data_IF_605963358993
#
_entry.id   IF_605963358993
#
_cell.length_a   1.000
_cell.length_b   1.000
_cell.length_c   1.000
_cell.angle_alpha   90.00
_cell.angle_beta   90.00
_cell.angle_gamma   90.00
#
_symmetry.space_group_name_H-M   'P 1'
#
loop_
_entity.id
_entity.type
_entity.pdbx_description
1 polymer ?
#
# COMPACT_ATOMS: atom_id res chain seq x y z
N UNK A 1 1.61 42.07 -81.54
CA UNK A 1 1.51 43.90 -81.47
C UNK A 1 0.45 44.16 -81.04
N UNK A 2 1.08 45.10 -79.94
CA UNK A 2 0.36 46.30 -78.85
C UNK A 2 -0.76 45.09 -77.92
N UNK A 3 -0.19 45.27 -76.60
CA UNK A 3 0.02 46.13 -75.60
C UNK A 3 -1.18 47.47 -75.65
N UNK A 4 -2.05 47.66 -73.97
CA UNK A 4 -1.96 48.45 -73.27
C UNK A 4 -2.53 48.24 -72.12
N UNK A 5 -1.98 47.74 -70.67
CA UNK A 5 -2.15 48.43 -69.32
C UNK A 5 -3.40 48.42 -68.61
N UNK A 6 -3.35 48.68 -66.79
CA UNK A 6 -2.14 48.54 -66.07
C UNK A 6 -3.24 48.75 -65.05
N UNK A 7 -2.83 48.16 -63.54
CA UNK A 7 -2.56 48.94 -62.20
C UNK A 7 -2.25 47.79 -61.35
N UNK A 8 -0.84 47.69 -61.04
CA UNK A 8 0.21 48.36 -59.50
C UNK A 8 -0.99 48.28 -58.14
N UNK A 9 0.04 47.81 -57.13
CA UNK A 9 0.13 47.07 -56.25
C UNK A 9 1.52 46.50 -56.11
N UNK A 10 2.32 46.85 -55.35
CA UNK A 10 3.64 46.13 -54.93
C UNK A 10 3.59 46.81 -53.58
N UNK A 11 4.09 45.70 -52.64
CA UNK A 11 4.21 45.67 -51.40
C UNK A 11 5.83 44.61 -51.03
N UNK A 12 6.33 44.91 -50.60
CA UNK A 12 7.80 43.87 -50.24
C UNK A 12 7.53 43.32 -49.06
N UNK A 13 8.33 41.98 -48.93
CA UNK A 13 8.39 41.10 -48.47
C UNK A 13 8.51 41.35 -46.55
N UNK A 14 8.34 40.23 -45.44
CA UNK A 14 9.37 39.83 -44.39
C UNK A 14 8.46 38.35 -44.31
N UNK A 15 9.79 37.27 -44.30
CA UNK A 15 9.99 36.16 -43.52
C UNK A 15 10.17 36.65 -42.62
N UNK A 16 8.79 36.19 -41.06
CA UNK A 16 9.30 36.04 -39.74
C UNK A 16 8.39 34.85 -39.17
N UNK A 17 9.66 33.91 -38.66
CA UNK A 17 9.33 32.76 -38.02
C UNK A 17 8.35 32.32 -37.14
N UNK A 18 7.06 31.74 -37.06
CA UNK A 18 6.19 31.52 -36.34
C UNK A 18 6.68 30.74 -35.13
N UNK A 19 6.91 30.65 -34.06
CA UNK A 19 7.53 30.01 -32.88
C UNK A 19 6.77 29.49 -32.09
N UNK A 20 6.02 28.81 -32.69
CA UNK A 20 4.89 27.78 -32.01
C UNK A 20 5.43 27.52 -30.70
N UNK A 21 4.96 28.17 -29.72
CA UNK A 21 5.46 27.99 -28.22
C UNK A 21 4.19 26.90 -28.09
N UNK A 22 4.92 25.15 -27.76
CA UNK A 22 4.28 24.41 -27.61
C UNK A 22 4.18 24.33 -25.97
N UNK A 23 3.27 25.13 -25.57
CA UNK A 23 3.64 25.05 -23.87
C UNK A 23 3.75 23.74 -23.55
N UNK A 24 4.66 23.28 -23.07
CA UNK A 24 4.37 22.22 -22.21
C UNK A 24 3.87 22.10 -20.82
N UNK A 25 2.63 22.67 -21.37
CA UNK A 25 1.41 21.61 -19.93
C UNK A 25 1.94 20.63 -19.40
N UNK A 26 2.78 20.37 -18.38
CA UNK A 26 2.88 18.72 -17.91
C UNK A 26 1.34 19.11 -17.41
N UNK A 27 0.60 18.22 -18.18
CA UNK A 27 -0.65 17.70 -17.69
C UNK A 27 -0.57 16.41 -16.34
N UNK A 28 -0.75 17.25 -15.42
CA UNK A 28 -0.97 16.87 -13.99
C UNK A 28 -2.15 16.22 -14.21
N UNK A 29 -2.68 14.94 -14.41
CA UNK A 29 -3.38 13.98 -14.43
C UNK A 29 -3.54 13.96 -12.89
N UNK A 30 -4.18 14.79 -12.10
CA UNK A 30 -5.03 14.32 -10.97
C UNK A 30 -6.53 13.92 -10.91
N UNK A 31 -6.49 12.63 -10.82
CA UNK A 31 -7.81 12.01 -10.57
C UNK A 31 -8.26 12.46 -9.56
N UNK A 32 -9.21 13.08 -9.91
CA UNK A 32 -10.74 13.53 -9.14
C UNK A 32 -11.34 12.50 -8.40
N UNK A 33 -11.74 12.09 -7.38
CA UNK A 33 -12.31 11.21 -6.86
C UNK A 33 -13.71 10.76 -8.15
N UNK A 34 -13.84 9.81 -8.99
CA UNK A 34 -14.89 9.69 -9.87
C UNK A 34 -15.81 9.64 -9.26
N UNK A 35 -17.16 9.93 -9.82
CA UNK A 35 -18.47 9.23 -9.21
C UNK A 35 -18.68 7.89 -8.66
N UNK A 36 -19.15 7.44 -7.79
CA UNK A 36 -19.52 5.92 -7.38
C UNK A 36 -20.32 5.18 -9.11
N UNK A 37 -19.53 4.43 -8.98
CA UNK A 37 -20.33 3.09 -9.97
C UNK A 37 -21.27 2.37 -9.46
N UNK A 38 -22.43 2.06 -10.42
CA UNK A 38 -23.55 1.17 -10.07
C UNK A 38 -22.79 0.17 -9.20
N UNK A 39 -21.91 -1.00 -9.55
CA UNK A 39 -21.11 -2.12 -9.45
C UNK A 39 -21.09 -1.74 -7.88
N UNK A 40 -20.28 -0.75 -7.14
CA UNK A 40 -19.74 -0.07 -6.05
C UNK A 40 -21.18 -0.07 -5.24
N UNK A 41 -21.79 0.79 -5.42
CA UNK A 41 -22.89 1.00 -4.90
C UNK A 41 -23.88 -0.36 -4.79
N UNK A 42 -23.84 -1.28 -5.45
CA UNK A 42 -24.41 -2.94 -5.14
C UNK A 42 -23.03 -3.23 -4.43
N UNK A 43 -22.25 -3.16 -4.44
CA UNK A 43 -21.59 -4.29 -3.22
C UNK A 43 -21.70 -3.36 -1.54
N UNK A 44 -21.87 -1.76 -1.81
CA UNK A 44 -22.18 -1.47 -0.36
C UNK A 44 -23.39 -1.75 0.02
N UNK A 45 -24.38 -2.08 -0.66
CA UNK A 45 -25.81 -2.88 -0.27
C UNK A 45 -25.55 -4.16 0.40
N UNK A 46 -24.62 -4.74 -0.44
CA UNK A 46 -24.64 -6.17 0.22
C UNK A 46 -23.96 -5.93 1.23
N UNK A 47 -23.09 -5.75 1.57
CA UNK A 47 -21.88 -5.90 2.76
C UNK A 47 -22.90 -4.86 3.56
N UNK A 48 -23.59 -3.71 3.62
CA UNK A 48 -24.62 -3.37 4.72
C UNK A 48 -25.81 -4.64 5.07
N UNK A 49 -26.03 -5.22 3.97
CA UNK A 49 -27.25 -6.11 4.36
C UNK A 49 -26.56 -7.32 5.22
N UNK A 50 -25.61 -7.87 4.80
CA UNK A 50 -24.37 -8.74 5.88
C UNK A 50 -23.98 -8.69 6.87
N UNK A 51 -23.28 -7.29 7.06
CA UNK A 51 -23.76 -6.81 8.68
C UNK A 51 -24.95 -6.60 9.54
N UNK A 52 -26.15 -6.64 9.02
CA UNK A 52 -27.23 -6.91 9.56
C UNK A 52 -27.54 -8.03 9.97
N UNK A 53 -27.68 -9.12 9.05
CA UNK A 53 -27.87 -10.43 8.99
C UNK A 53 -26.71 -11.18 9.83
N UNK A 54 -25.48 -11.11 9.64
CA UNK A 54 -24.96 -11.65 9.84
C UNK A 54 -23.77 -11.83 10.79
N UNK A 55 -23.33 -10.49 11.45
CA UNK A 55 -22.23 -9.69 12.48
C UNK A 55 -23.12 -10.65 13.43
N UNK A 56 -22.10 -11.07 14.53
CA UNK A 56 -21.97 -11.81 15.78
C UNK A 56 -22.96 -10.93 16.79
N UNK A 57 -22.63 -9.89 16.98
CA UNK A 57 -22.69 -8.37 17.76
C UNK A 57 -23.97 -8.15 17.66
N UNK A 58 -25.00 -8.64 16.35
CA UNK A 58 -26.25 -8.46 16.41
C UNK A 58 -26.85 -6.69 16.16
N UNK A 59 -25.82 -5.77 16.46
CA UNK A 59 -26.04 -4.30 16.75
C UNK A 59 -26.65 -4.07 15.36
N UNK A 60 -27.90 -2.94 15.61
CA UNK A 60 -28.51 -2.04 14.65
C UNK A 60 -27.50 -2.05 13.81
N UNK A 61 -27.63 -1.09 12.22
CA UNK A 61 -27.27 -0.30 11.54
C UNK A 61 -27.52 0.86 11.93
N UNK A 62 -27.31 1.72 13.37
CA UNK A 62 -27.68 2.96 13.11
C UNK A 62 -26.81 4.52 13.66
N UNK A 63 -27.27 4.97 14.45
CA UNK A 63 -26.44 6.80 14.57
C UNK A 63 -25.19 6.00 14.92
N UNK A 64 -25.12 5.63 15.84
CA UNK A 64 -23.84 4.93 16.85
C UNK A 64 -22.77 4.40 15.69
N UNK A 65 -23.46 3.60 14.89
CA UNK A 65 -22.57 2.94 14.06
C UNK A 65 -22.24 4.21 13.31
N UNK A 66 -23.16 5.07 12.46
CA UNK A 66 -22.65 5.97 11.63
C UNK A 66 -21.60 6.76 12.66
N UNK A 67 -21.67 7.54 13.57
CA UNK A 67 -20.98 8.27 14.05
C UNK A 67 -19.31 7.57 14.84
N UNK A 68 -19.49 6.42 15.13
CA UNK A 68 -17.85 5.74 15.10
C UNK A 68 -17.51 5.52 13.80
N UNK A 69 -18.13 5.24 12.77
CA UNK A 69 -17.39 5.11 11.40
C UNK A 69 -16.88 6.62 10.87
N UNK A 70 -18.01 7.63 11.28
CA UNK A 70 -17.34 9.07 10.59
C UNK A 70 -15.91 9.47 11.06
N UNK A 71 -16.30 9.25 12.75
CA UNK A 71 -14.86 8.96 13.46
C UNK A 71 -13.89 8.60 12.95
N UNK A 72 -13.58 6.93 12.69
CA UNK A 72 -12.29 6.29 12.21
C UNK A 72 -12.30 6.46 10.70
N UNK A 73 -13.37 7.15 9.91
CA UNK A 73 -12.75 7.61 8.32
C UNK A 73 -11.95 8.96 8.73
N UNK A 74 -12.17 9.81 9.10
CA UNK A 74 -11.65 11.22 9.35
C UNK A 74 -9.97 10.99 10.02
N UNK A 75 -10.08 9.66 10.96
CA UNK A 75 -9.11 9.42 11.79
C UNK A 75 -7.82 8.43 11.05
N UNK A 76 -8.61 7.74 9.85
CA UNK A 76 -7.83 7.52 9.28
C UNK A 76 -6.97 8.34 7.69
N UNK A 77 -7.82 9.26 7.45
CA UNK A 77 -7.50 10.33 6.98
C UNK A 77 -6.77 11.21 7.34
N UNK A 78 -6.87 11.62 8.16
CA UNK A 78 -5.97 12.72 9.42
C UNK A 78 -5.59 12.44 10.23
N UNK A 79 -5.20 11.53 11.08
CA UNK A 79 -4.37 11.08 12.18
C UNK A 79 -3.98 11.81 12.91
N UNK A 80 -3.32 12.79 12.75
CA UNK A 80 -2.58 13.94 13.14
C UNK A 80 -3.18 15.12 13.36
N UNK A 81 -4.19 15.23 12.68
CA UNK A 81 -5.16 16.48 12.47
C UNK A 81 -4.52 18.03 11.62
N UNK A 82 -3.28 17.26 11.00
CA UNK A 82 -2.70 18.35 10.20
C UNK A 82 -3.29 19.32 8.70
N UNK A 83 -4.54 18.17 7.85
CA UNK A 83 -4.51 18.93 7.04
C UNK A 83 -5.89 18.98 6.82
N UNK A 84 -7.13 18.80 7.23
CA UNK A 84 -8.16 19.47 7.55
C UNK A 84 -7.93 20.50 8.34
N UNK A 85 -9.27 21.46 8.48
CA UNK A 85 -9.77 22.78 9.09
C UNK A 85 -11.17 22.31 10.28
N UNK A 86 -11.01 22.90 10.86
CA UNK A 86 -12.51 22.37 12.29
C UNK A 86 -13.37 22.60 11.28
N UNK A 87 -13.63 23.67 10.61
CA UNK A 87 -14.74 24.04 9.71
C UNK A 87 -15.09 22.82 8.92
N UNK A 88 -14.30 22.07 8.39
CA UNK A 88 -14.60 21.07 7.26
C UNK A 88 -14.87 20.02 8.41
N UNK A 89 -14.07 19.82 9.39
CA UNK A 89 -14.94 18.30 10.33
C UNK A 89 -16.33 18.91 10.95
N UNK A 90 -16.60 20.30 11.34
CA UNK A 90 -18.03 20.45 11.79
C UNK A 90 -19.08 20.00 10.43
N UNK A 91 -18.78 20.48 9.14
CA UNK A 91 -19.68 20.19 8.31
C UNK A 91 -19.78 18.63 8.20
N UNK A 92 -19.15 18.13 8.22
CA UNK A 92 -18.87 16.80 8.22
C UNK A 92 -19.66 15.79 9.25
N UNK A 93 -19.52 16.27 10.25
CA UNK A 93 -20.04 16.03 11.91
C UNK A 93 -21.45 16.41 11.72
N UNK A 94 -22.09 17.57 10.93
CA UNK A 94 -23.27 17.57 10.70
C UNK A 94 -24.30 16.57 9.70
N UNK A 95 -23.76 15.59 9.04
CA UNK A 95 -23.89 13.97 8.44
C UNK A 95 -24.03 13.15 9.07
N UNK A 96 -23.21 12.97 10.51
CA UNK A 96 -22.71 11.88 10.88
C UNK A 96 -23.47 11.04 11.34
N UNK A 97 -24.83 11.18 11.70
CA UNK A 97 -25.79 10.37 12.10
C UNK A 97 -26.59 9.44 10.77
N UNK A 98 -25.92 10.06 9.79
CA UNK A 98 -26.69 9.65 8.58
C UNK A 98 -26.15 8.66 7.12
N UNK A 99 -24.94 8.35 7.85
CA UNK A 99 -23.63 7.73 6.69
C UNK A 99 -24.02 6.12 6.74
N UNK A 100 -24.69 5.87 8.06
CA UNK A 100 -24.72 4.33 7.94
C UNK A 100 -26.91 4.15 6.78
N UNK A 101 -27.54 5.45 7.04
CA UNK A 101 -28.66 5.16 6.27
C UNK A 101 -28.67 5.61 4.62
N UNK A 102 -27.24 6.07 4.40
CA UNK A 102 -27.04 6.46 2.67
C UNK A 102 -26.35 5.04 2.70
N UNK A 103 -24.98 4.54 3.54
CA UNK A 103 -25.02 3.28 2.98
C UNK A 103 -26.02 2.36 2.42
N UNK A 104 -26.87 1.83 3.62
CA UNK A 104 -27.80 0.78 3.02
C UNK A 104 -28.52 1.51 1.60
N UNK A 105 -28.50 2.55 1.20
CA UNK A 105 -28.73 2.58 0.00
C UNK A 105 -28.40 2.20 -1.42
N UNK A 106 -26.99 2.40 -0.93
CA UNK A 106 -25.57 2.13 -1.23
C UNK A 106 -25.30 3.63 -1.62
N UNK A 107 -25.15 4.38 -1.18
CA UNK A 107 -24.90 6.18 -1.53
C UNK A 107 -23.12 5.82 -0.19
N UNK A 108 -22.33 6.51 -0.78
CA UNK A 108 -21.24 6.32 -0.32
C UNK A 108 -20.73 7.94 -1.21
N UNK A 109 -21.46 8.92 -1.68
CA UNK A 109 -21.41 10.22 -2.16
C UNK A 109 -20.92 11.22 -1.35
N UNK A 110 -20.80 10.95 -0.24
CA UNK A 110 -20.58 11.71 1.57
C UNK A 110 -18.89 10.99 1.38
N UNK A 111 -18.24 9.87 1.29
CA UNK A 111 -17.25 9.34 1.57
C UNK A 111 -16.01 10.23 0.51
N UNK A 112 -16.73 10.17 -0.63
CA UNK A 112 -16.27 11.04 -1.86
C UNK A 112 -15.59 12.30 -1.70
N UNK A 113 -16.90 13.24 -1.12
CA UNK A 113 -16.80 14.59 -0.97
C UNK A 113 -15.75 14.62 -0.05
N UNK A 114 -15.72 14.23 1.31
CA UNK A 114 -14.42 14.33 2.59
C UNK A 114 -13.37 13.53 1.72
N UNK A 115 -12.99 12.92 0.99
CA UNK A 115 -11.89 12.70 0.55
C UNK A 115 -11.62 13.49 -0.80
N UNK A 116 -12.03 14.28 -1.34
CA UNK A 116 -12.25 15.26 -2.47
C UNK A 116 -11.93 16.64 -1.22
N UNK A 117 -11.58 16.83 -0.37
CA UNK A 117 -11.67 18.15 0.51
C UNK A 117 -10.54 17.85 1.21
N UNK A 118 -9.71 16.72 1.07
CA UNK A 118 -9.06 16.20 1.93
C UNK A 118 -7.81 16.26 0.59
N UNK A 119 -7.98 15.83 -0.35
CA UNK A 119 -7.08 15.88 -1.09
C UNK A 119 -6.48 17.98 -1.69
N UNK A 120 -8.15 18.35 -1.44
CA UNK A 120 -7.59 19.95 -1.77
C UNK A 120 -6.61 20.67 -0.16
N UNK A 121 -7.14 20.13 0.87
CA UNK A 121 -6.06 20.23 1.76
C UNK A 121 -5.07 19.79 1.84
N UNK A 122 -4.45 18.93 1.07
CA UNK A 122 -3.51 18.00 1.16
C UNK A 122 -2.21 19.62 -0.05
N UNK A 123 -2.70 19.47 -1.00
CA UNK A 123 -2.56 20.72 -2.13
C UNK A 123 -2.08 22.06 -1.31
N UNK A 124 -2.93 22.64 -0.68
CA UNK A 124 -2.98 23.55 0.49
C UNK A 124 -1.73 23.28 0.97
N UNK A 125 -1.56 22.57 1.54
CA UNK A 125 -0.67 21.85 2.62
C UNK A 125 0.98 21.96 1.76
N UNK A 126 0.42 20.96 0.95
CA UNK A 126 1.73 20.87 0.02
C UNK A 126 3.04 22.64 -0.37
N UNK A 127 1.98 23.29 -0.83
CA UNK A 127 2.39 24.62 -1.08
C UNK A 127 2.68 25.66 -0.21
N UNK A 128 2.17 25.21 1.41
CA UNK A 128 2.63 25.59 2.83
C UNK A 128 3.63 25.45 3.04
N UNK A 129 3.92 23.58 2.93
CA UNK A 129 5.31 22.97 3.45
C UNK A 129 6.53 23.15 2.49
N UNK A 130 6.44 23.63 1.17
CA UNK A 130 7.45 24.45 0.51
C UNK A 130 8.01 25.01 0.99
N UNK A 131 7.17 26.17 0.82
CA UNK A 131 7.72 27.45 1.94
C UNK A 131 8.54 27.16 2.99
N UNK A 132 7.87 26.88 4.12
CA UNK A 132 8.00 26.69 5.31
C UNK A 132 9.77 25.97 5.39
N UNK A 133 9.98 24.95 4.01
CA UNK A 133 11.34 23.76 4.59
C UNK A 133 12.39 25.29 3.50
N UNK A 134 11.95 26.02 3.27
CA UNK A 134 12.70 27.02 2.66
C UNK A 134 13.18 27.95 3.34
N UNK A 135 12.50 28.13 4.96
CA UNK A 135 12.33 29.17 5.84
C UNK A 135 14.19 28.40 6.50
N UNK A 136 14.25 29.59 7.58
CA UNK A 136 14.94 29.74 8.46
C UNK A 136 14.54 29.13 9.88
N UNK A 137 15.09 27.75 10.16
CA UNK A 137 14.80 27.15 11.44
C UNK A 137 15.67 27.38 12.72
N UNK A 138 15.36 28.21 13.65
CA UNK A 138 15.85 28.30 14.95
C UNK A 138 15.44 27.31 15.69
N UNK A 139 16.39 26.47 16.05
CA UNK A 139 16.87 25.39 17.33
C UNK A 139 16.57 25.71 18.50
N UNK A 140 17.14 27.32 18.71
CA UNK A 140 17.11 27.79 19.83
C UNK A 140 15.81 28.22 20.41
N UNK A 141 14.93 28.33 20.18
CA UNK A 141 13.59 29.05 20.58
C UNK A 141 12.62 27.82 21.39
N UNK A 142 12.40 28.07 22.44
CA UNK A 142 11.53 27.48 23.45
C UNK A 142 10.49 27.18 23.23
N UNK A 143 9.72 26.34 22.43
CA UNK A 143 8.30 25.89 22.57
C UNK A 143 8.22 24.44 22.34
N UNK A 144 6.69 24.03 22.69
CA UNK A 144 5.97 23.21 22.18
C UNK A 144 4.95 22.36 21.32
N UNK A 145 4.95 21.30 21.13
CA UNK A 145 4.15 20.76 20.30
C UNK A 145 3.33 18.98 21.07
N UNK A 146 2.52 19.10 20.58
CA UNK A 146 1.52 17.99 20.96
C UNK A 146 1.86 17.33 19.80
N UNK A 147 2.80 16.00 20.61
CA UNK A 147 2.69 14.29 20.07
C UNK A 147 1.88 13.22 20.06
N UNK A 148 1.17 13.61 20.86
CA UNK A 148 -0.32 12.96 21.16
C UNK A 148 -1.28 12.82 19.92
N UNK A 149 -1.54 12.01 19.18
CA UNK A 149 -2.61 12.48 18.28
C UNK A 149 -4.07 12.64 18.55
N UNK A 150 -4.26 12.09 19.94
CA UNK A 150 -5.79 12.26 20.49
C UNK A 150 -5.65 13.22 21.15
N UNK A 151 -4.86 13.96 21.53
CA UNK A 151 -4.90 15.30 22.28
C UNK A 151 -4.75 16.12 21.48
N UNK A 152 -4.27 16.25 20.01
CA UNK A 152 -4.42 16.76 18.84
C UNK A 152 -5.24 17.86 18.48
N UNK A 153 -5.28 18.64 17.61
CA UNK A 153 -6.63 19.96 17.48
C UNK A 153 -6.64 20.16 16.35
N UNK A 154 -7.62 20.07 15.12
CA UNK A 154 -7.80 20.98 13.86
C UNK A 154 -7.50 22.17 13.88
N UNK A 155 -6.73 22.72 13.10
CA UNK A 155 -6.76 24.13 12.83
C UNK A 155 -8.06 24.62 12.63
N UNK A 156 -8.23 25.94 13.38
CA UNK A 156 -9.48 27.20 12.84
C UNK A 156 -9.26 27.86 11.97
N UNK A 157 -7.85 28.13 11.41
CA UNK A 157 -7.45 29.53 11.02
C UNK A 157 -6.23 28.75 9.86
N UNK A 158 -5.96 29.71 8.78
CA UNK A 158 -4.74 29.50 8.00
C UNK A 158 -3.22 29.67 8.81
N UNK A 159 -3.58 30.01 9.91
CA UNK A 159 -2.20 30.60 10.55
C UNK A 159 -1.91 29.65 11.54
N UNK A 160 -3.21 29.27 12.37
CA UNK A 160 -2.98 28.40 12.80
C UNK A 160 -2.55 26.48 12.32
N UNK A 161 -3.23 26.75 11.10
CA UNK A 161 -2.78 25.82 10.41
C UNK A 161 -0.99 25.68 10.41
N UNK A 162 -0.47 26.89 9.85
CA UNK A 162 0.88 27.16 9.25
C UNK A 162 1.66 27.47 10.57
N UNK A 163 1.27 27.59 11.69
CA UNK A 163 2.43 27.55 12.61
C UNK A 163 2.13 25.83 12.94
N UNK A 164 1.26 24.90 13.06
CA UNK A 164 0.84 23.80 13.49
C UNK A 164 1.98 22.76 12.26
N UNK A 165 1.90 23.48 11.15
CA UNK A 165 3.07 22.99 10.11
C UNK A 165 4.95 23.34 10.30
N UNK A 166 4.69 24.29 10.71
CA UNK A 166 6.07 25.11 11.15
C UNK A 166 6.42 24.11 11.87
N UNK A 167 5.75 23.56 13.48
CA UNK A 167 6.06 22.92 14.51
C UNK A 167 6.80 21.77 13.75
N UNK A 168 5.66 21.12 13.18
CA UNK A 168 5.72 19.79 12.57
C UNK A 168 7.04 19.74 12.07
N UNK A 169 7.28 20.31 10.81
CA UNK A 169 8.76 20.49 10.31
C UNK A 169 9.69 20.70 10.94
N UNK A 170 10.01 21.45 12.12
CA UNK A 170 10.93 21.95 12.93
C UNK A 170 10.94 20.65 13.90
N UNK A 171 9.87 19.73 13.87
CA UNK A 171 10.14 18.51 14.97
C UNK A 171 10.45 17.31 14.23
N UNK A 172 10.30 17.13 13.15
CA UNK A 172 10.98 16.23 12.11
C UNK A 172 12.67 16.29 11.40
N UNK A 173 13.01 17.57 11.66
CA UNK A 173 14.28 18.34 11.34
C UNK A 173 14.71 18.16 12.58
N UNK A 174 14.47 17.54 13.51
CA UNK A 174 15.05 17.57 15.01
C UNK A 174 15.42 16.14 15.13
N UNK A 175 14.59 15.52 14.36
CA UNK A 175 14.63 13.95 14.78
C UNK A 175 15.51 13.13 13.66
N UNK A 176 15.34 14.57 12.54
CA UNK A 176 16.73 13.95 11.33
C UNK A 176 18.10 13.80 11.95
N UNK A 177 17.47 15.37 12.54
CA UNK A 177 19.42 15.63 13.31
C UNK A 177 19.40 14.96 14.32
N UNK A 178 18.64 14.27 14.67
CA UNK A 178 19.49 13.40 15.83
C UNK A 178 20.22 12.02 15.15
N UNK A 179 19.37 11.51 14.44
CA UNK A 179 19.87 10.51 13.00
C UNK A 179 20.94 11.15 12.04
N UNK A 180 21.94 12.41 12.57
CA UNK A 180 23.06 12.69 12.18
C UNK A 180 22.95 12.63 10.62
N UNK A 181 21.31 13.26 10.18
CA UNK A 181 20.95 14.15 8.86
C UNK A 181 20.53 15.55 8.96
N UNK A 182 22.01 15.91 8.63
CA UNK A 182 21.63 17.49 8.92
C UNK A 182 20.86 18.26 7.55
N UNK A 183 21.01 19.96 8.09
CA UNK A 183 20.86 20.73 6.59
C UNK A 183 20.55 20.49 5.61
N UNK A 184 21.13 20.60 4.17
CA UNK A 184 19.71 20.40 3.22
C UNK A 184 19.40 19.01 2.65
N UNK A 185 20.18 18.04 3.17
CA UNK A 185 20.07 16.85 3.28
C UNK A 185 18.50 16.12 3.78
N UNK A 186 18.67 16.86 5.06
CA UNK A 186 16.94 16.87 6.16
C UNK A 186 16.55 17.10 5.65
N UNK A 187 16.21 18.50 4.70
CA UNK A 187 15.12 19.31 4.11
C UNK A 187 14.49 18.36 2.77
N UNK A 188 15.96 18.21 1.96
CA UNK A 188 15.30 17.08 1.08
C UNK A 188 15.07 15.81 1.08
N UNK A 189 15.04 14.91 1.98
CA UNK A 189 14.39 13.83 2.68
C UNK A 189 13.21 14.43 3.09
N UNK A 190 12.48 15.44 3.74
CA UNK A 190 11.19 15.84 4.39
C UNK A 190 10.85 16.38 2.86
N UNK A 191 11.16 17.37 2.21
CA UNK A 191 10.44 17.58 0.76
C UNK A 191 9.81 16.31 0.06
N UNK A 192 10.67 15.30 0.10
CA UNK A 192 10.24 14.44 -0.77
C UNK A 192 9.35 13.37 0.05
N UNK A 193 9.42 13.53 1.20
CA UNK A 193 8.47 12.64 2.16
C UNK A 193 6.85 13.19 1.92
N UNK A 194 7.19 14.25 1.75
CA UNK A 194 5.77 15.13 1.66
C UNK A 194 4.88 15.02 0.78
N UNK A 195 5.78 15.31 -0.38
CA UNK A 195 5.52 15.35 -1.91
C UNK A 195 4.84 13.76 -1.82
N UNK A 196 5.74 12.64 -1.59
CA UNK A 196 5.63 11.48 -2.06
C UNK A 196 4.05 11.06 -0.88
N UNK A 197 3.76 11.49 -0.09
CA UNK A 197 2.66 11.40 0.87
C UNK A 197 1.78 12.36 -0.02
N UNK A 198 1.54 13.44 -0.65
CA UNK A 198 0.17 14.39 -1.14
C UNK A 198 0.02 13.20 -2.61
N UNK A 199 0.77 13.21 -3.91
CA UNK A 199 1.45 12.00 -4.86
C UNK A 199 0.49 10.63 -4.30
N UNK A 200 0.63 9.90 -3.28
CA UNK A 200 0.20 8.83 -3.07
C UNK A 200 -0.96 8.90 -2.73
N UNK A 201 -2.21 10.46 -2.28
CA UNK A 201 -3.10 10.31 -1.95
C UNK A 201 -4.28 10.77 -3.30
N UNK A 202 -3.56 11.61 -4.32
CA UNK A 202 -4.00 11.87 -5.34
C UNK A 202 -4.05 10.39 -6.46
N UNK A 203 -2.92 9.29 -5.98
CA UNK A 203 -3.03 8.25 -7.16
C UNK A 203 -4.16 7.03 -5.84
N UNK A 204 -5.07 7.46 -5.20
CA UNK A 204 -6.06 6.63 -4.46
C UNK A 204 -7.22 6.54 -5.95
N UNK A 205 -7.44 5.26 -5.87
CA UNK A 205 -8.24 4.73 -6.90
C UNK A 205 -9.80 4.71 -6.08
N UNK A 206 -10.76 4.47 -7.00
CA UNK A 206 -12.37 3.93 -6.38
C UNK A 206 -12.24 2.89 -5.50
N UNK A 207 -11.57 1.88 -5.87
CA UNK A 207 -11.59 0.76 -4.97
C UNK A 207 -10.67 0.63 -3.85
N UNK A 208 -10.11 1.38 -3.81
CA UNK A 208 -9.51 2.24 -2.47
C UNK A 208 -9.80 3.07 -1.59
N UNK A 209 -10.45 4.04 -2.01
CA UNK A 209 -11.62 4.88 -1.21
C UNK A 209 -12.99 4.65 -0.81
N UNK A 210 -13.37 3.54 -1.71
CA UNK A 210 -14.36 2.40 -1.13
C UNK A 210 -13.65 1.77 0.21
N UNK A 211 -12.79 0.80 -0.40
CA UNK A 211 -12.38 0.09 0.96
C UNK A 211 -11.95 1.15 2.26
N UNK A 212 -11.24 2.05 2.55
CA UNK A 212 -11.17 3.06 3.34
C UNK A 212 -12.35 3.38 3.98
N UNK A 213 -13.41 3.75 3.14
CA UNK A 213 -14.91 3.85 4.03
C UNK A 213 -15.99 2.90 4.40
N UNK A 214 -15.96 2.02 3.57
CA UNK A 214 -16.71 0.70 4.06
C UNK A 214 -15.46 -0.20 5.25
N UNK A 215 -14.81 -0.24 5.61
CA UNK A 215 -13.54 -0.33 6.10
C UNK A 215 -13.59 0.21 7.62
N UNK A 216 -14.20 1.87 7.26
CA UNK A 216 -14.14 2.63 8.89
C UNK A 216 -15.93 2.27 9.17
N UNK A 217 -16.71 1.88 8.25
CA UNK A 217 -18.42 1.71 8.87
C UNK A 217 -18.12 -0.31 9.24
N UNK A 218 -17.22 -1.03 9.23
CA UNK A 218 -16.91 -2.39 9.61
C UNK A 218 -16.50 -2.51 10.70
N UNK A 219 -15.25 -1.51 10.96
CA UNK A 219 -14.75 -1.03 12.05
C UNK A 219 -15.02 -0.86 13.06
N UNK A 220 -16.43 -0.13 12.75
CA UNK A 220 -17.37 0.70 13.74
C UNK A 220 -18.22 -0.51 14.89
N UNK A 221 -18.39 -1.73 14.19
CA UNK A 221 -18.27 -3.09 14.99
C UNK A 221 -17.76 -2.98 16.03
N UNK A 222 -16.89 -3.61 16.06
CA UNK A 222 -15.52 -4.39 16.48
C UNK A 222 -14.15 -4.49 15.58
N UNK A 223 -13.00 -4.85 16.40
CA UNK A 223 -11.57 -4.50 15.73
C UNK A 223 -11.17 -5.81 14.83
N UNK A 224 -12.30 -6.73 14.52
CA UNK A 224 -12.00 -8.05 13.92
C UNK A 224 -12.68 -7.64 12.44
N UNK A 225 -13.55 -7.21 12.51
CA UNK A 225 -14.42 -6.99 10.90
C UNK A 225 -14.17 -5.66 10.06
N UNK A 226 -13.74 -6.37 8.85
CA UNK A 226 -13.41 -5.56 8.17
C UNK A 226 -13.98 -5.65 6.56
N UNK A 227 -14.05 -4.67 5.68
CA UNK A 227 -14.37 -4.68 4.29
C UNK A 227 -12.85 -4.97 3.51
N UNK A 228 -12.51 -5.94 2.62
CA UNK A 228 -11.51 -5.91 1.44
C UNK A 228 -11.78 -5.36 0.37
N UNK A 229 -11.09 -5.11 -0.35
CA UNK A 229 -10.96 -5.04 -1.99
C UNK A 229 -10.55 -6.14 -3.01
N UNK A 230 -10.79 -6.51 -4.00
CA UNK A 230 -10.37 -7.27 -4.41
C UNK A 230 -8.95 -7.35 -4.57
N UNK A 231 -8.01 -6.50 -4.74
CA UNK A 231 -6.93 -6.71 -4.33
C UNK A 231 -6.19 -7.15 -3.23
N UNK A 232 -7.18 -6.49 -2.11
CA UNK A 232 -6.79 -7.05 -0.73
C UNK A 232 -6.60 -8.00 -0.53
N UNK A 233 -8.13 -8.64 -1.00
CA UNK A 233 -8.53 -10.23 -0.91
C UNK A 233 -7.42 -11.01 -1.59
N UNK A 234 -7.25 -10.89 -2.89
CA UNK A 234 -5.62 -11.70 -3.59
C UNK A 234 -4.37 -11.33 -2.65
N UNK A 235 -4.29 -10.32 -1.67
CA UNK A 235 -2.72 -10.53 -0.99
C UNK A 235 -3.15 -11.41 -0.09
N UNK A 236 -4.72 -11.41 0.66
CA UNK A 236 -5.33 -11.88 2.13
C UNK A 236 -4.60 -13.36 1.43
N UNK A 237 -5.16 -14.14 0.24
CA UNK A 237 -5.59 -15.21 -0.75
C UNK A 237 -3.63 -15.91 -0.44
N UNK A 238 -2.86 -14.98 -0.80
CA UNK A 238 -1.40 -14.88 -1.01
C UNK A 238 -0.33 -15.36 0.10
N UNK A 239 -0.77 -14.78 1.30
CA UNK A 239 -0.48 -15.38 2.71
C UNK A 239 -1.09 -16.65 3.44
N UNK A 240 -2.16 -16.24 2.81
CA UNK A 240 -2.78 -17.98 3.78
C UNK A 240 -2.39 -18.99 2.79
N UNK A 241 -2.74 -18.50 1.71
CA UNK A 241 -1.85 -20.17 0.54
C UNK A 241 -0.48 -20.13 0.67
N UNK A 242 0.61 -19.33 0.78
CA UNK A 242 1.79 -19.41 0.83
C UNK A 242 2.38 -19.53 -1.03
N UNK A 243 1.68 -18.85 -1.45
CA UNK A 243 1.67 -18.72 -3.29
C UNK A 243 1.49 -17.80 -3.90
N UNK A 244 2.61 -17.49 -4.61
CA UNK A 244 2.19 -16.36 -5.25
C UNK A 244 2.20 -17.09 -6.98
N UNK A 245 1.45 -15.97 -8.15
CA UNK A 245 1.55 -15.62 -9.04
C UNK A 245 2.48 -14.99 -9.51
N UNK A 246 3.44 -14.74 -10.54
CA UNK A 246 4.53 -14.08 -10.87
C UNK A 246 5.78 -14.00 -11.10
N UNK A 247 6.68 -12.88 -10.37
CA UNK A 247 7.95 -13.30 -11.05
C UNK A 247 9.17 -13.58 -9.76
N UNK A 248 8.49 -13.36 -8.96
CA UNK A 248 9.06 -13.84 -7.40
C UNK A 248 10.25 -13.08 -6.90
N UNK A 249 9.59 -11.10 -7.16
CA UNK A 249 10.35 -10.14 -6.51
C UNK A 249 9.98 -9.13 -5.31
N UNK A 250 10.31 -9.24 -4.26
CA UNK A 250 9.68 -8.02 -3.92
C UNK A 250 10.44 -6.75 -4.01
N UNK A 251 9.20 -5.62 -4.04
CA UNK A 251 9.41 -4.27 -4.92
C UNK A 251 9.25 -3.17 -4.34
N UNK A 252 9.93 -2.40 -3.96
CA UNK A 252 10.33 -1.09 -3.21
C UNK A 252 10.27 -0.01 -4.14
N UNK A 253 9.06 0.91 -3.47
CA UNK A 253 9.13 2.48 -4.53
C UNK A 253 10.38 3.68 -3.33
N UNK A 254 11.19 3.80 -4.69
CA UNK A 254 12.53 4.69 -4.02
C UNK A 254 12.53 5.60 -4.81
N UNK A 255 12.30 7.08 -4.76
CA UNK A 255 12.14 8.41 -5.57
C UNK A 255 11.70 8.26 -6.51
N UNK A 256 10.21 7.56 -6.61
CA UNK A 256 9.53 7.57 -7.34
C UNK A 256 9.71 6.34 -8.40
N UNK A 257 10.91 5.46 -8.31
CA UNK A 257 11.16 4.11 -9.37
C UNK A 257 10.69 2.91 -8.46
N UNK A 258 10.13 2.08 -9.08
CA UNK A 258 10.01 1.10 -8.13
C UNK A 258 11.54 0.20 -8.29
N UNK A 259 11.71 -0.17 -7.72
CA UNK A 259 13.24 -0.65 -7.66
C UNK A 259 12.82 -2.11 -6.81
N UNK A 260 13.96 -3.30 -7.31
CA UNK A 260 14.20 -4.67 -6.60
C UNK A 260 15.07 -4.83 -5.45
N UNK A 261 13.79 -4.85 -4.45
CA UNK A 261 14.51 -4.94 -2.78
C UNK A 261 15.27 -6.69 -2.14
N UNK A 262 14.61 -6.97 -2.98
CA UNK A 262 14.60 -8.94 -2.81
C UNK A 262 13.98 -9.70 -3.85
N UNK A 263 14.67 -10.68 -4.37
CA UNK A 263 14.35 -11.76 -5.00
C UNK A 263 14.73 -13.10 -4.20
N UNK A 264 13.16 -13.74 -4.52
CA UNK A 264 12.36 -15.33 -3.86
C UNK A 264 13.38 -16.16 -4.58
N UNK A 265 14.29 -17.17 -3.58
CA UNK A 265 14.95 -18.27 -3.98
C UNK A 265 13.73 -19.20 -4.85
N UNK A 266 14.32 -19.77 -5.75
CA UNK A 266 13.95 -20.74 -6.68
C UNK A 266 11.92 -19.98 -7.82
N UNK A 267 12.08 -18.83 -7.66
CA UNK A 267 11.17 -18.07 -8.05
C UNK A 267 11.30 -17.89 -10.02
N UNK A 268 10.59 -17.36 -10.24
CA UNK A 268 11.26 -16.52 -11.83
C UNK A 268 12.23 -16.02 -12.27
N UNK A 269 12.04 -14.99 -11.69
CA UNK A 269 13.65 -13.99 -11.93
C UNK A 269 14.70 -14.66 -11.11
N UNK A 270 14.49 -15.49 -10.29
CA UNK A 270 15.84 -16.03 -9.86
C UNK A 270 16.38 -17.06 -10.63
N UNK A 271 15.44 -18.27 -11.13
CA UNK A 271 15.77 -18.70 -12.36
C UNK A 271 16.42 -18.08 -13.62
N UNK A 272 16.04 -17.18 -13.73
CA UNK A 272 16.45 -16.15 -14.65
C UNK A 272 17.66 -15.62 -14.96
N UNK A 273 17.74 -15.38 -13.53
CA UNK A 273 18.93 -14.53 -12.84
C UNK A 273 19.49 -13.16 -14.15
N UNK A 274 18.76 -12.65 -14.47
CA UNK A 274 19.39 -11.11 -15.46
C UNK A 274 18.42 -10.06 -14.59
N UNK A 275 17.65 -9.80 -13.76
CA UNK A 275 17.49 -9.15 -12.52
C UNK A 275 17.78 -9.57 -11.40
N UNK A 276 18.44 -8.10 -10.92
CA UNK A 276 19.03 -8.47 -9.51
C UNK A 276 18.71 -7.07 -8.79
N UNK A 277 18.89 -7.55 -7.37
CA UNK A 277 18.63 -6.99 -6.52
C UNK A 277 19.42 -5.31 -6.56
N UNK A 278 18.60 -3.76 -6.18
CA UNK A 278 19.20 -2.61 -6.75
C UNK A 278 18.33 -1.84 -8.09
N UNK A 279 18.27 -3.21 -9.10
CA UNK A 279 17.41 -2.88 -10.41
C UNK A 279 16.32 -1.90 -10.02
N UNK A 280 16.15 -1.05 -11.07
CA UNK A 280 15.07 -0.18 -11.38
C UNK A 280 14.24 -0.74 -12.52
N UNK A 281 13.08 -0.92 -11.87
CA UNK A 281 11.83 -1.25 -13.42
C UNK A 281 11.37 0.44 -13.65
N UNK A 282 11.24 0.49 -14.85
CA UNK A 282 10.83 1.59 -15.71
C UNK A 282 9.80 1.21 -16.51
N UNK A 283 9.53 0.39 -17.01
CA UNK A 283 8.51 0.37 -17.96
C UNK A 283 8.33 -1.54 -17.59
N UNK A 284 7.26 -1.77 -17.61
CA UNK A 284 6.18 -3.00 -17.93
C UNK A 284 5.42 -3.42 -19.19
N UNK A 285 5.63 -4.03 -19.17
CA UNK A 285 5.18 -4.81 -21.32
C UNK A 285 3.99 -6.13 -20.97
N UNK A 286 2.79 -5.91 -21.23
CA UNK A 286 2.45 -7.67 -21.08
C UNK A 286 2.40 -8.44 -22.40
N UNK A 287 2.99 -9.89 -22.02
CA UNK A 287 3.01 -10.69 -22.77
C UNK A 287 4.25 -10.57 -23.99
N UNK A 288 4.22 -10.94 -25.24
CA UNK A 288 5.44 -10.90 -26.20
C UNK A 288 5.68 -9.04 -26.79
N UNK A 289 4.56 -8.90 -27.71
CA UNK A 289 4.20 -7.43 -27.97
C UNK A 289 3.29 -6.66 -27.43
N UNK A 290 2.73 -6.75 -25.84
CA UNK A 290 2.25 -5.66 -25.56
C UNK A 290 2.65 -4.60 -25.15
N UNK A 291 2.02 -3.18 -25.32
CA UNK A 291 2.65 -1.75 -25.27
C UNK A 291 3.54 -2.15 -23.90
N UNK A 292 4.75 -1.23 -23.53
CA UNK A 292 5.22 -1.08 -22.80
C UNK A 292 4.85 0.41 -21.85
N UNK A 293 4.24 -0.31 -20.31
CA UNK A 293 3.46 1.23 -19.96
C UNK A 293 4.90 1.61 -18.80
N UNK A 294 5.04 3.07 -19.03
CA UNK A 294 5.86 3.32 -18.27
C UNK A 294 5.55 3.51 -16.78
N UNK A 295 6.51 3.14 -15.77
CA UNK A 295 5.92 3.16 -14.44
C UNK A 295 6.58 3.72 -13.50
N UNK A 296 7.26 4.80 -13.99
CA UNK A 296 8.48 6.23 -13.21
C UNK A 296 7.00 6.81 -12.59
N UNK A 297 7.19 7.31 -11.31
CA UNK A 297 6.50 7.56 -10.85
C UNK A 297 5.05 6.64 -10.54
N UNK A 298 5.05 5.77 -10.57
CA UNK A 298 3.71 5.11 -11.09
C UNK A 298 3.90 4.53 -9.29
N UNK A 299 1.87 4.23 -8.86
CA UNK A 299 2.04 3.75 -7.23
C UNK A 299 2.21 2.78 -7.60
N UNK A 300 3.15 1.86 -6.40
CA UNK A 300 3.57 0.73 -6.01
C UNK A 300 3.02 -0.13 -6.34
N UNK A 301 1.76 -0.72 -5.75
CA UNK A 301 0.46 -1.58 -6.21
C UNK A 301 0.00 -1.84 -7.50
N UNK A 302 0.23 -0.61 -8.25
CA UNK A 302 -0.13 -0.87 -9.77
C UNK A 302 1.15 -1.39 -10.57
N UNK A 303 1.83 -0.63 -10.24
CA UNK A 303 3.32 -1.66 -10.85
C UNK A 303 3.64 -2.96 -10.10
N UNK A 304 3.10 -3.17 -9.45
CA UNK A 304 3.13 -4.96 -8.80
C UNK A 304 2.00 -5.75 -9.50
N UNK A 305 0.64 -4.67 -9.79
CA UNK A 305 -0.48 -5.69 -10.35
C UNK A 305 -0.09 -5.89 -11.59
N UNK A 306 1.00 -5.05 -12.70
CA UNK A 306 1.49 -4.86 -14.08
C UNK A 306 2.17 -6.21 -14.30
N UNK A 307 2.99 -6.29 -12.74
CA UNK A 307 4.39 -7.23 -12.79
C UNK A 307 3.56 -9.05 -12.42
N UNK A 308 2.50 -8.55 -11.90
CA UNK A 308 2.27 -10.04 -11.30
C UNK A 308 0.96 -10.59 -12.46
N UNK A 309 0.38 -11.59 -12.56
CA UNK A 309 -0.13 -12.49 -13.91
C UNK A 309 0.23 -14.06 -13.87
N UNK A 310 -1.07 -14.60 -14.55
CA UNK A 310 -0.86 -16.35 -14.22
C UNK A 310 0.15 -16.68 -14.50
N UNK A 311 0.58 -17.73 -14.33
CA UNK A 311 1.99 -18.49 -14.11
C UNK A 311 1.48 -18.97 -16.15
N UNK A 312 2.68 -18.89 -16.36
CA UNK A 312 2.93 -19.56 -17.97
C UNK A 312 2.66 -18.43 -19.03
N UNK A 313 2.23 -16.96 -18.18
CA UNK A 313 2.69 -15.71 -19.18
C UNK A 313 3.62 -14.62 -19.03
N UNK A 314 4.10 -14.25 -19.76
CA UNK A 314 5.43 -13.40 -19.97
C UNK A 314 5.12 -11.76 -19.41
N UNK A 315 5.81 -11.35 -19.09
CA UNK A 315 6.12 -10.37 -18.75
C UNK A 315 7.00 -9.37 -19.18
N UNK A 316 7.50 -8.32 -19.51
CA UNK A 316 8.47 -7.34 -20.20
C UNK A 316 8.72 -6.31 -19.40
N UNK A 317 9.90 -6.39 -18.87
CA UNK A 317 10.14 -5.29 -17.98
C UNK A 317 11.39 -4.38 -18.79
N UNK A 318 11.20 -3.19 -18.33
CA UNK A 318 12.75 -2.10 -19.06
C UNK A 318 13.51 -1.83 -17.76
N UNK A 319 14.38 -2.25 -17.50
CA UNK A 319 15.01 -2.50 -16.42
C UNK A 319 16.40 -1.54 -16.52
N UNK A 320 16.76 -0.82 -15.54
CA UNK A 320 17.94 0.16 -15.06
C UNK A 320 18.80 -0.89 -14.06
N UNK A 321 20.16 -0.35 -14.53
CA UNK A 321 20.75 -1.64 -13.22
C UNK A 321 21.61 -0.65 -12.84
N UNK A 322 22.02 -1.03 -11.31
CA UNK A 322 22.85 -0.11 -10.34
C UNK A 322 24.15 0.53 -11.15
N UNK A 323 24.04 1.87 -10.87
CA UNK A 323 25.41 2.37 -11.58
C UNK A 323 25.33 2.70 -13.15
N UNK A 324 24.40 2.03 -13.89
CA UNK A 324 23.99 1.71 -15.74
C UNK A 324 23.38 2.81 -15.91
N UNK A 325 23.55 3.70 -16.85
CA UNK A 325 22.33 4.85 -17.46
C UNK A 325 21.62 4.24 -18.49
N UNK A 326 21.86 2.16 -18.64
CA UNK A 326 21.66 1.77 -20.29
C UNK A 326 20.07 0.81 -19.70
N UNK A 327 19.14 1.14 -20.53
CA UNK A 327 17.79 0.46 -20.05
C UNK A 327 17.86 -0.82 -20.95
N UNK A 328 17.51 -2.11 -19.85
CA UNK A 328 17.53 -3.37 -20.56
C UNK A 328 16.10 -3.70 -20.24
N UNK A 329 15.83 -4.22 -21.71
CA UNK A 329 14.55 -4.94 -21.79
C UNK A 329 14.66 -6.66 -21.32
N UNK A 330 14.15 -7.13 -20.33
CA UNK A 330 13.74 -8.91 -19.47
C UNK A 330 12.53 -8.89 -20.26
N UNK A 331 12.58 -10.05 -20.73
CA UNK A 331 11.38 -11.27 -20.76
C UNK A 331 11.16 -12.13 -19.68
N UNK A 332 10.74 -11.85 -18.61
CA UNK A 332 10.98 -13.49 -17.62
C UNK A 332 8.96 -13.65 -17.68
N UNK A 333 9.09 -15.29 -18.07
CA UNK A 333 7.82 -15.88 -17.52
C UNK A 333 7.35 -16.22 -16.32
N UNK A 334 6.55 -15.73 -15.91
CA UNK A 334 5.80 -15.50 -15.05
C UNK A 334 5.88 -17.41 -14.17
N UNK A 335 5.93 -17.34 -13.07
CA UNK A 335 5.50 -18.86 -12.30
C UNK A 335 4.55 -18.83 -11.03
N UNK A 336 4.33 -20.10 -10.77
CA UNK A 336 3.58 -20.01 -9.04
C UNK A 336 5.43 -20.03 -8.06
N UNK A 337 5.11 -19.11 -7.20
CA UNK A 337 6.08 -18.98 -6.25
C UNK A 337 5.65 -19.23 -4.79
N UNK A 338 6.68 -20.60 -4.08
CA UNK A 338 6.19 -20.91 -3.04
C UNK A 338 7.05 -20.09 -2.25
N UNK A 339 5.85 -19.02 -1.10
CA UNK A 339 6.87 -18.40 0.21
C UNK A 339 7.49 -19.58 1.12
N UNK A 340 8.64 -20.22 0.71
CA UNK A 340 9.26 -20.93 1.52
C UNK A 340 9.95 -20.37 2.99
N UNK A 341 9.89 -18.86 2.94
CA UNK A 341 10.41 -18.14 3.94
C UNK A 341 9.20 -18.28 5.17
N UNK A 342 7.78 -18.58 4.96
CA UNK A 342 6.88 -18.52 5.36
C UNK A 342 6.30 -19.20 5.69
N UNK A 343 6.71 -20.74 5.81
CA UNK A 343 6.58 -21.73 6.01
C UNK A 343 7.03 -21.82 7.61
N UNK A 344 6.45 -22.98 8.11
CA UNK A 344 7.30 -23.57 9.38
C UNK A 344 8.22 -23.77 9.27
N UNK A 345 8.96 -23.62 9.96
CA UNK A 345 10.84 -23.94 10.08
C UNK A 345 11.37 -24.36 11.16
N UNK A 346 11.99 -25.68 11.53
CA UNK A 346 12.68 -25.82 12.53
C UNK A 346 14.44 -25.74 12.59
N UNK A 347 14.46 -25.91 13.73
CA UNK A 347 15.88 -25.85 14.15
C UNK A 347 16.01 -27.16 15.31
N UNK A 348 17.43 -27.48 15.83
CA UNK A 348 17.64 -27.68 16.31
C UNK A 348 19.13 -27.61 17.56
N UNK A 349 18.44 -27.50 18.78
CA UNK A 349 19.79 -26.91 19.88
C UNK A 349 20.13 -27.94 20.74
N UNK A 350 21.47 -27.73 20.95
CA UNK A 350 21.69 -29.35 21.94
C UNK A 350 22.70 -28.63 22.86
N UNK A 351 21.66 -28.63 24.23
CA UNK A 351 21.99 -27.51 25.26
C UNK A 351 21.70 -28.48 26.54
N UNK A 352 22.26 -28.03 27.88
CA UNK A 352 21.98 -28.90 29.22
C UNK A 352 22.54 -30.06 28.66
N UNK A 353 22.58 -30.86 29.78
CA UNK A 353 23.57 -32.25 29.79
C UNK A 353 22.13 -33.60 30.52
N UNK A 354 22.19 -34.60 29.88
CA UNK A 354 21.25 -35.75 30.42
C UNK A 354 22.43 -36.57 31.69
N UNK A 355 22.16 -37.55 32.02
CA UNK A 355 22.69 -38.15 33.14
C UNK A 355 24.03 -38.86 33.09
N UNK A 356 23.54 -39.38 31.36
CA UNK A 356 24.94 -40.05 30.48
C UNK A 356 25.94 -39.09 30.77
N UNK A 357 25.95 -37.99 30.47
CA UNK A 357 26.33 -36.63 29.64
C UNK A 357 26.72 -36.10 28.52
N UNK A 358 25.76 -36.57 27.50
CA UNK A 358 25.26 -36.12 26.57
C UNK A 358 24.51 -34.83 26.67
N UNK A 359 24.20 -33.87 25.08
CA UNK A 359 23.30 -33.04 25.67
C UNK A 359 21.80 -33.65 25.54
N UNK A 360 21.07 -32.57 25.51
CA UNK A 360 19.03 -32.78 25.37
C UNK A 360 19.36 -32.40 23.75
N UNK A 361 18.65 -32.67 23.27
CA UNK A 361 18.42 -32.37 21.61
C UNK A 361 17.28 -31.94 21.59
N UNK A 362 16.74 -30.00 21.40
CA UNK A 362 15.64 -29.27 21.87
C UNK A 362 15.37 -29.02 20.39
N UNK A 363 14.33 -29.68 19.69
CA UNK A 363 13.93 -29.46 18.65
C UNK A 363 12.94 -27.66 18.87
N UNK A 364 13.02 -27.01 18.18
CA UNK A 364 12.64 -25.47 17.77
C UNK A 364 11.68 -25.58 16.92
N UNK A 365 10.38 -25.80 16.70
CA UNK A 365 9.38 -25.06 15.37
C UNK A 365 8.79 -23.75 15.39
N UNK A 366 9.72 -22.83 14.27
CA UNK A 366 8.97 -21.61 14.24
C UNK A 366 7.76 -21.91 13.31
N UNK A 367 6.24 -21.25 13.96
CA UNK A 367 5.59 -21.03 13.05
C UNK A 367 4.86 -19.71 12.90
N UNK A 368 5.16 -19.04 11.79
CA UNK A 368 4.62 -17.86 11.51
C UNK A 368 3.30 -17.67 11.61
N UNK A 369 2.04 -18.23 11.12
CA UNK A 369 0.85 -18.61 11.14
C UNK A 369 0.59 -19.80 10.59
N UNK A 370 -0.97 -19.93 11.12
CA UNK A 370 -1.63 -20.97 10.49
C UNK A 370 -2.17 -20.83 9.13
N UNK A 371 -1.08 -21.20 8.27
CA UNK A 371 -1.53 -20.78 6.87
C UNK A 371 -2.33 -22.06 5.83
N UNK A 372 -3.04 -22.09 5.04
CA UNK A 372 -3.99 -23.24 4.55
C UNK A 372 -4.31 -22.55 2.99
N UNK A 373 -4.21 -23.03 2.21
CA UNK A 373 -4.73 -22.90 0.65
C UNK A 373 -5.91 -23.65 0.55
N UNK A 374 -6.66 -22.44 1.11
CA UNK A 374 -8.30 -22.38 1.40
C UNK A 374 -9.09 -23.10 0.27
N UNK A 375 -8.61 -22.51 -1.26
CA UNK A 375 -9.31 -23.19 -2.92
C UNK A 375 -8.85 -24.15 -2.71
N UNK A 376 -7.62 -24.46 -2.98
CA UNK A 376 -7.34 -25.73 -2.98
C UNK A 376 -7.65 -27.02 -2.56
N UNK A 377 -7.80 -27.40 -1.04
CA UNK A 377 -8.38 -27.49 -0.26
C UNK A 377 -10.03 -27.57 -0.09
N UNK A 378 -10.67 -26.71 -0.68
CA UNK A 378 -12.23 -26.89 -1.23
C UNK A 378 -12.44 -27.48 -2.48
N UNK A 379 -11.35 -27.68 -3.48
CA UNK A 379 -10.95 -28.43 -4.55
C UNK A 379 -10.85 -29.95 -4.30
N UNK A 380 -10.62 -30.47 -3.02
CA UNK A 380 -9.89 -32.00 -2.33
C UNK A 380 -8.84 -31.94 -3.25
N UNK A 381 -8.22 -31.13 -3.47
CA UNK A 381 -6.36 -31.32 -3.64
C UNK A 381 -5.92 -31.56 -2.60
N UNK A 382 -5.23 -33.03 -2.52
CA UNK A 382 -4.94 -34.33 -1.05
C UNK A 382 -3.05 -32.95 -1.16
N UNK A 383 -2.57 -32.43 -1.95
CA UNK A 383 -1.52 -31.86 -1.48
C UNK A 383 -1.48 -30.33 -1.51
N UNK A 384 -2.58 -29.98 -0.86
CA UNK A 384 -2.72 -28.39 -0.62
C UNK A 384 -1.84 -27.85 0.41
N UNK A 385 -1.31 -26.67 0.44
CA UNK A 385 -0.59 -25.95 0.99
C UNK A 385 -0.57 -25.78 3.14
N UNK A 386 -0.58 -26.75 3.70
CA UNK A 386 -1.05 -26.64 4.89
C UNK A 386 -0.05 -26.63 6.04
N UNK A 387 -0.20 -25.81 7.24
CA UNK A 387 0.11 -26.06 8.53
C UNK A 387 0.39 -27.59 9.23
N UNK A 388 -0.18 -28.04 9.38
CA UNK A 388 -0.21 -29.31 9.85
C UNK A 388 0.65 -30.19 9.58
N UNK A 389 0.56 -30.08 7.51
CA UNK A 389 0.90 -31.28 7.30
C UNK A 389 2.99 -31.15 7.60
N UNK A 390 3.20 -29.62 7.12
CA UNK A 390 4.64 -29.32 7.22
C UNK A 390 4.36 -29.82 8.85
N UNK A 391 4.25 -29.55 9.91
CA UNK A 391 4.52 -29.23 11.01
C UNK A 391 4.48 -31.19 11.43
N UNK A 392 3.92 -31.75 10.81
CA UNK A 392 4.05 -33.48 11.08
C UNK A 392 4.99 -33.98 10.12
N UNK A 393 5.61 -33.27 9.13
CA UNK A 393 7.26 -33.64 8.62
C UNK A 393 8.86 -33.38 9.44
N UNK A 394 8.18 -31.61 10.16
CA UNK A 394 9.05 -31.90 11.05
C UNK A 394 9.02 -32.86 11.68
N UNK A 395 7.85 -33.22 12.27
CA UNK A 395 7.81 -34.05 14.05
C UNK A 395 8.37 -35.52 13.41
N UNK A 396 8.40 -35.59 12.30
CA UNK A 396 9.05 -36.82 11.83
C UNK A 396 10.17 -36.77 11.87
N UNK A 397 11.23 -35.39 11.66
CA UNK A 397 12.35 -35.52 11.42
C UNK A 397 12.79 -35.33 12.42
N UNK A 398 12.44 -35.02 13.72
CA UNK A 398 12.83 -34.93 14.80
C UNK A 398 12.73 -35.84 15.40
N UNK A 399 11.89 -36.50 15.36
CA UNK A 399 11.84 -38.06 15.66
C UNK A 399 12.92 -39.21 15.22
N UNK A 400 13.20 -39.23 13.67
CA UNK A 400 14.43 -39.90 13.34
C UNK A 400 15.93 -39.21 13.89
N UNK A 401 15.83 -37.96 14.16
CA UNK A 401 17.09 -37.27 14.70
C UNK A 401 17.13 -37.49 16.23
N UNK A 402 16.14 -38.27 16.96
CA UNK A 402 16.30 -38.54 18.54
C UNK A 402 15.88 -37.38 19.04
N UNK A 403 15.89 -36.44 18.43
CA UNK A 403 15.04 -35.07 19.63
C UNK A 403 14.21 -35.07 20.63
N UNK A 404 14.69 -34.61 21.97
CA UNK A 404 14.21 -35.47 23.59
C UNK A 404 13.03 -34.11 23.89
N UNK A 405 12.93 -32.83 23.59
CA UNK A 405 12.13 -32.01 23.60
C UNK A 405 11.56 -31.30 22.43
N UNK A 406 10.32 -30.70 22.09
CA UNK A 406 9.55 -29.95 21.04
C UNK A 406 9.19 -28.50 21.67
N UNK A 407 9.56 -27.02 20.97
CA UNK A 407 9.23 -26.24 21.43
C UNK A 407 8.62 -26.05 20.45
N UNK A 408 7.32 -25.46 20.65
CA UNK A 408 6.18 -24.51 19.74
C UNK A 408 6.31 -23.33 19.38
N UNK A 409 6.91 -22.65 18.79
CA UNK A 409 7.24 -21.14 18.72
C UNK A 409 6.06 -20.19 18.16
N UNK A 410 5.16 -19.38 18.73
CA UNK A 410 3.83 -18.87 18.87
C UNK A 410 4.41 -17.37 18.65
N UNK A 411 5.12 -17.00 19.28
CA UNK A 411 5.43 -14.99 19.70
C UNK A 411 5.24 -14.86 18.63
N UNK A 412 5.62 -14.89 17.39
CA UNK A 412 5.04 -13.70 16.54
C UNK A 412 4.06 -14.15 15.38
N UNK A 413 3.05 -15.20 16.14
CA UNK A 413 2.02 -15.64 15.03
C UNK A 413 0.79 -15.03 15.09
N UNK A 414 -0.15 -14.40 14.01
CA UNK A 414 -1.79 -13.73 14.56
C UNK A 414 -2.46 -14.31 14.09
N UNK A 415 -2.33 -15.89 14.16
CA UNK A 415 -3.40 -16.63 13.84
C UNK A 415 -3.42 -17.40 12.31
N UNK A 416 -4.37 -17.52 11.82
CA UNK A 416 -5.27 -18.02 10.39
C UNK A 416 -6.17 -19.06 10.31
N UNK A 417 -6.14 -20.03 9.62
CA UNK A 417 -6.96 -21.04 9.59
C UNK A 417 -7.49 -21.46 10.79
N UNK A 418 -8.67 -21.71 11.50
CA UNK A 418 -9.03 -22.26 12.42
C UNK A 418 -9.14 -23.71 12.03
N UNK A 419 -9.62 -24.48 10.82
CA UNK A 419 -9.04 -25.32 10.79
C UNK A 419 -7.45 -26.64 10.76
N UNK A 420 -6.34 -25.55 10.27
CA UNK A 420 -5.13 -25.48 10.83
C UNK A 420 -4.81 -25.47 12.35
N UNK A 421 -5.16 -24.59 13.07
CA UNK A 421 -5.13 -24.79 14.73
C UNK A 421 -5.97 -25.94 15.20
N UNK A 422 -6.70 -26.24 15.13
CA UNK A 422 -7.29 -27.69 15.32
C UNK A 422 -6.75 -29.01 14.95
N UNK A 423 -6.37 -29.26 13.84
CA UNK A 423 -5.78 -29.81 12.91
C UNK A 423 -4.15 -30.65 13.93
N UNK A 424 -3.65 -29.33 13.90
CA UNK A 424 -1.99 -29.40 14.25
C UNK A 424 -1.91 -29.99 15.77
N UNK A 425 -3.11 -29.27 16.33
CA UNK A 425 -3.50 -29.78 17.45
C UNK A 425 -3.47 -31.48 18.25
N UNK A 426 -3.65 -31.94 17.13
CA UNK A 426 -4.31 -33.20 16.78
C UNK A 426 -2.73 -34.10 16.79
N UNK A 427 -1.42 -33.66 16.04
CA UNK A 427 -0.23 -34.24 16.02
C UNK A 427 0.18 -34.56 17.52
N UNK A 428 -0.39 -33.63 18.67
CA UNK A 428 0.39 -34.00 20.37
C UNK A 428 -0.68 -34.77 21.26
#
# INVERSE_FOLDING_TARGET
MKRFASRHGWLWGCWAIGVLLIGTGALHVWADPVPPTPAQRQVVRVVMELLRTEHLSKHPLDAEISQRALKTFLKNLDPWKLYFYQSDVDRFKAQEDNLVEMAKKGDITFGHEVFKIFLERIDERGRMIEELLSEKHDFTVDEKMVIDKELSQYPRTPEEARDKWRKRIKYDLLVLKADKIEAQEAIDKLRQRYRSFGKRMHQTDNEELLEMYLGAITSAFDPHTSYMSPRTVKNFDIVMSLKLEGIGASLQSVDGYTVVHKIIPGGAADKDGRLKVGDKIVAVGQGEEGEMVDVVDMKLSDVVDLIRGKQGTKVRLAVVSVGSPERKIITITRAQIELKDSEAQSRIFEEGRKPDGTPYKIGVIELPSFYMDMAAARRGDPNFKSTTRDVKQILANFNQQGVDAVVLDLRRNGGGSLREAIDLTGLF
#
